data_IF_367214764619
#
_entry.id   IF_367214764619
#
_cell.length_a   1.000
_cell.length_b   1.000
_cell.length_c   1.000
_cell.angle_alpha   90.00
_cell.angle_beta   90.00
_cell.angle_gamma   90.00
#
_symmetry.space_group_name_H-M   'P 1'
#
loop_
_entity.id
_entity.type
_entity.pdbx_description
1 polymer ?
#
# COMPACT_ATOMS: atom_id res chain seq x y z
N UNK A 1 5.67 1.66 -17.45
CA UNK A 1 5.19 0.32 -17.56
C UNK A 1 4.91 -0.01 -15.70
N UNK A 2 6.01 -0.06 -15.02
CA UNK A 2 5.45 -0.12 -13.46
C UNK A 2 4.55 0.26 -12.43
N UNK A 3 4.36 1.52 -13.07
CA UNK A 3 3.32 2.15 -12.35
C UNK A 3 1.88 1.25 -12.34
N UNK A 4 1.81 1.05 -13.77
CA UNK A 4 0.54 0.06 -13.99
C UNK A 4 0.53 -1.15 -13.51
N UNK A 5 1.91 -1.86 -13.75
CA UNK A 5 2.25 -2.81 -12.75
C UNK A 5 1.76 -3.15 -11.32
N UNK A 6 2.33 -2.31 -10.42
CA UNK A 6 1.87 -2.05 -9.05
C UNK A 6 0.37 -1.85 -8.78
N UNK A 7 0.07 -1.06 -9.63
CA UNK A 7 -2.01 -0.83 -9.21
C UNK A 7 -2.84 -1.59 -9.81
N UNK A 8 -2.27 -3.05 -10.97
CA UNK A 8 -2.80 -4.13 -10.83
C UNK A 8 -2.31 -5.06 -9.95
N UNK A 9 -1.42 -4.77 -8.98
CA UNK A 9 -1.11 -5.89 -8.26
C UNK A 9 -1.88 -5.90 -7.08
N UNK A 10 -1.96 -4.32 -6.73
CA UNK A 10 -2.62 -4.35 -5.46
C UNK A 10 -4.42 -4.39 -5.57
N UNK A 11 -4.64 -3.93 -7.10
CA UNK A 11 -6.26 -3.78 -7.75
C UNK A 11 -6.90 -5.37 -7.21
N UNK A 12 -5.40 -6.36 -7.63
CA UNK A 12 -5.88 -7.73 -7.85
C UNK A 12 -6.15 -8.47 -6.26
N UNK A 13 -5.49 -7.55 -5.51
CA UNK A 13 -5.60 -8.01 -3.75
C UNK A 13 -7.42 -7.60 -3.49
N UNK A 14 -7.35 -6.63 -3.47
CA UNK A 14 -8.43 -5.90 -3.08
C UNK A 14 -9.97 -6.28 -3.32
N UNK A 15 -9.50 -6.88 -4.87
CA UNK A 15 -11.10 -7.47 -5.55
C UNK A 15 -10.89 -8.68 -4.80
N UNK A 16 -9.53 -9.40 -4.58
CA UNK A 16 -9.84 -11.24 -4.58
C UNK A 16 -10.05 -10.86 -2.67
N UNK A 17 -9.80 -10.51 -1.91
CA UNK A 17 -9.35 -10.67 -0.46
C UNK A 17 -10.32 -9.58 0.81
N UNK A 18 -11.20 -9.56 1.21
CA UNK A 18 -11.20 -8.88 2.38
C UNK A 18 -10.57 -8.42 3.09
N UNK A 19 -10.41 -6.97 3.98
CA UNK A 19 -9.63 -6.33 4.85
C UNK A 19 -9.16 -7.42 5.77
N UNK A 20 -10.28 -8.78 6.34
CA UNK A 20 -9.45 -9.23 7.23
C UNK A 20 -8.41 -10.67 6.99
N UNK A 21 -8.78 -10.71 5.99
CA UNK A 21 -7.74 -12.05 5.06
C UNK A 21 -6.28 -11.20 4.47
N UNK A 22 -6.37 -10.13 3.83
CA UNK A 22 -5.56 -9.03 3.70
C UNK A 22 -5.09 -8.06 4.36
N UNK A 23 -3.59 -7.81 5.02
CA UNK A 23 -3.56 -6.32 5.12
C UNK A 23 -2.09 -5.95 4.65
N UNK A 24 -2.19 -4.68 3.81
CA UNK A 24 -0.90 -4.36 3.29
C UNK A 24 -0.81 -3.11 3.77
N UNK A 25 0.74 -2.77 3.68
CA UNK A 25 2.00 -1.61 4.05
C UNK A 25 2.38 -1.13 2.89
N UNK A 26 2.36 0.17 2.68
CA UNK A 26 2.33 1.16 1.22
C UNK A 26 3.49 2.11 1.61
N UNK A 27 4.62 1.84 1.27
CA UNK A 27 5.64 2.90 1.51
C UNK A 27 6.10 3.67 -0.23
N UNK A 28 6.03 5.12 0.00
CA UNK A 28 5.72 5.75 -1.22
C UNK A 28 6.61 6.64 -0.84
N UNK A 29 7.91 6.80 -0.66
CA UNK A 29 8.63 8.28 -0.14
C UNK A 29 9.09 9.16 -1.25
N UNK A 30 8.27 9.22 -2.62
CA UNK A 30 8.31 10.29 -3.02
C UNK A 30 7.29 10.76 -2.96
N UNK A 31 5.78 10.17 -2.89
CA UNK A 31 4.57 10.48 -2.64
C UNK A 31 3.96 10.47 -4.33
N UNK A 32 4.47 9.86 -5.06
CA UNK A 32 3.64 9.98 -6.47
C UNK A 32 2.59 9.50 -7.00
N UNK A 33 2.70 7.55 -6.63
CA UNK A 33 1.39 6.53 -7.40
C UNK A 33 0.75 5.69 -6.03
N UNK A 34 1.49 6.27 -5.13
CA UNK A 34 0.35 5.16 -3.94
C UNK A 34 -0.45 5.96 -3.16
N UNK A 35 -0.50 7.25 -2.91
CA UNK A 35 -1.18 8.48 -2.46
C UNK A 35 -2.86 8.10 -2.75
N UNK A 36 -3.08 7.52 -3.59
CA UNK A 36 -4.73 7.03 -3.97
C UNK A 36 -5.31 5.90 -3.35
N UNK A 37 -4.19 5.03 -2.55
CA UNK A 37 -4.85 3.75 -1.93
C UNK A 37 -4.75 3.88 -0.40
N UNK A 38 -4.58 5.32 -0.26
CA UNK A 38 -4.29 6.01 1.23
C UNK A 38 -5.87 5.40 2.41
N UNK A 39 -6.72 5.56 1.65
CA UNK A 39 -8.03 5.24 1.84
C UNK A 39 -8.63 3.46 2.02
N UNK A 40 -7.77 3.17 1.53
CA UNK A 40 -8.31 1.66 1.78
C UNK A 40 -8.10 0.67 3.07
N UNK A 41 -9.11 0.27 3.48
CA UNK A 41 -9.55 -0.71 4.96
C UNK A 41 -8.39 -2.01 5.10
N UNK A 42 -8.13 -2.31 3.58
CA UNK A 42 -6.66 -3.10 3.40
C UNK A 42 -5.66 -2.45 4.13
N UNK A 43 -5.29 -1.25 4.70
CA UNK A 43 -3.97 -0.78 4.51
C UNK A 43 -4.25 -0.92 6.39
N UNK A 44 -2.65 -1.33 6.86
CA UNK A 44 -2.68 -1.48 8.21
C UNK A 44 -2.61 -0.39 9.06
N UNK A 45 -1.44 0.95 8.29
CA UNK A 45 -1.16 2.11 8.69
C UNK A 45 -1.15 3.02 7.13
N UNK A 46 -1.41 4.12 7.43
CA UNK A 46 -1.37 5.21 6.39
C UNK A 46 0.01 5.33 5.44
N UNK A 47 -0.24 5.28 4.05
CA UNK A 47 0.97 5.16 3.46
C UNK A 47 2.18 6.04 3.48
N UNK A 48 3.09 4.98 3.93
CA UNK A 48 4.84 5.53 4.30
C UNK A 48 5.17 6.28 3.45
N UNK A 49 5.45 7.77 3.76
CA UNK A 49 6.12 8.77 2.97
C UNK A 49 7.45 9.06 3.61
N UNK A 50 7.68 8.31 4.61
CA UNK A 50 9.33 8.61 5.32
C UNK A 50 9.99 6.96 5.26
N UNK A 51 11.26 7.09 4.78
CA UNK A 51 11.73 5.54 4.53
C UNK A 51 12.37 5.38 5.97
N UNK A 52 12.78 5.95 6.66
CA UNK A 52 13.03 5.71 8.40
C UNK A 52 11.81 5.31 9.01
N UNK A 53 10.66 5.71 8.93
CA UNK A 53 9.17 4.77 9.66
C UNK A 53 9.05 3.70 8.48
N UNK A 54 9.57 3.30 7.55
CA UNK A 54 9.16 1.89 6.91
C UNK A 54 9.53 0.77 8.12
N UNK A 55 10.54 1.31 8.72
CA UNK A 55 11.50 0.11 9.24
C UNK A 55 10.94 -0.58 10.42
N UNK A 56 10.28 0.92 11.15
CA UNK A 56 9.05 0.61 12.29
C UNK A 56 7.87 -0.36 11.90
N UNK A 57 7.09 -0.41 10.20
CA UNK A 57 6.27 -0.57 9.68
C UNK A 57 6.42 -1.88 10.00
N UNK A 58 7.96 -2.87 10.01
CA UNK A 58 7.88 -3.82 9.04
C UNK A 58 8.47 -4.59 10.58
N UNK A 59 8.40 -4.28 11.30
CA UNK A 59 8.63 -5.11 13.25
C UNK A 59 7.58 -5.55 13.43
#
# INVERSE_FOLDING_TARGET
GKSVCINCIILSLIFKSAPKDVRMILIDPKVVELSIFSALPHLFCPVVTEPKKAAGALR
#
